data_IF_291730171048
#
_entry.id   IF_291730171048
#
_cell.length_a   1.000
_cell.length_b   1.000
_cell.length_c   1.000
_cell.angle_alpha   90.00
_cell.angle_beta   90.00
_cell.angle_gamma   90.00
#
_symmetry.space_group_name_H-M   'P 1'
#
loop_
_entity.id
_entity.type
_entity.pdbx_description
1 polymer ?
#
# COMPACT_ATOMS: atom_id res chain seq x y z
N UNK A 1 6.94 10.65 -23.14
CA UNK A 1 8.53 10.52 -22.84
C UNK A 1 8.51 11.20 -21.75
N UNK A 2 9.08 12.53 -21.52
CA UNK A 2 9.32 13.33 -20.45
C UNK A 2 8.70 13.11 -19.56
N UNK A 3 7.49 12.61 -19.46
CA UNK A 3 6.27 12.62 -18.29
C UNK A 3 6.90 11.25 -17.13
N UNK A 4 7.68 9.89 -17.78
CA UNK A 4 8.06 9.07 -17.59
C UNK A 4 9.10 9.08 -16.75
N UNK A 5 10.04 10.23 -17.32
CA UNK A 5 10.97 10.85 -16.57
C UNK A 5 10.72 11.04 -15.29
N UNK A 6 10.06 11.87 -15.79
CA UNK A 6 10.13 13.35 -14.25
C UNK A 6 9.07 12.30 -13.20
N UNK A 7 8.24 11.35 -13.82
CA UNK A 7 7.64 10.40 -12.69
C UNK A 7 8.97 9.63 -11.62
N UNK A 8 9.92 9.04 -12.70
CA UNK A 8 10.49 8.15 -11.85
C UNK A 8 11.60 8.93 -11.07
N UNK A 9 11.91 10.27 -11.47
CA UNK A 9 13.00 10.76 -10.50
C UNK A 9 12.18 11.46 -9.30
N UNK A 10 11.31 11.47 -9.25
CA UNK A 10 10.06 12.10 -7.95
C UNK A 10 10.37 11.00 -7.36
N UNK A 11 10.14 9.58 -7.90
CA UNK A 11 10.05 8.20 -6.95
C UNK A 11 11.46 7.75 -6.50
N UNK A 12 12.73 8.40 -7.03
CA UNK A 12 13.94 8.36 -6.74
C UNK A 12 13.88 9.68 -5.61
N UNK A 13 13.63 10.59 -5.91
CA UNK A 13 13.58 11.65 -4.72
C UNK A 13 13.05 11.29 -3.92
N UNK A 14 11.81 10.43 -3.43
CA UNK A 14 11.45 10.31 -2.51
C UNK A 14 11.94 8.83 -1.93
N UNK A 15 13.12 8.38 -2.71
CA UNK A 15 13.72 7.83 -1.96
C UNK A 15 12.86 6.04 -2.00
N UNK A 16 11.94 5.61 -2.69
CA UNK A 16 10.66 4.54 -3.13
C UNK A 16 12.02 3.97 -4.03
N UNK A 17 12.48 4.62 -5.29
CA UNK A 17 13.85 3.44 -5.94
C UNK A 17 15.14 3.69 -6.25
N UNK A 18 15.70 2.60 -6.05
CA UNK A 18 17.23 2.58 -6.36
C UNK A 18 17.30 1.81 -7.76
N UNK A 19 18.56 2.48 -8.08
CA UNK A 19 19.57 1.70 -9.26
C UNK A 19 19.81 0.88 -8.85
N UNK A 20 19.96 -0.58 -9.80
CA UNK A 20 20.12 -1.42 -9.85
C UNK A 20 20.72 -2.38 -11.34
N UNK A 21 21.96 -3.10 -10.38
CA UNK A 21 22.70 -3.51 -12.08
C UNK A 21 22.39 -4.93 -12.22
N UNK A 22 22.08 -5.65 -13.10
CA UNK A 22 22.31 -6.87 -13.21
C UNK A 22 21.47 -7.62 -12.62
N UNK A 23 19.81 -7.55 -12.70
CA UNK A 23 19.14 -7.95 -11.71
C UNK A 23 18.50 -9.39 -12.66
N UNK A 24 18.34 -9.93 -11.75
CA UNK A 24 17.55 -11.94 -12.17
C UNK A 24 16.65 -11.80 -13.12
N UNK A 25 15.68 -10.50 -12.41
CA UNK A 25 14.41 -10.46 -12.83
C UNK A 25 13.93 -8.84 -13.49
N UNK A 26 13.61 -8.65 -14.72
CA UNK A 26 13.23 -7.62 -15.19
C UNK A 26 11.73 -7.59 -15.70
N UNK A 27 11.02 -6.47 -15.46
CA UNK A 27 9.98 -6.14 -15.81
C UNK A 27 9.72 -5.03 -16.58
N UNK A 28 8.38 -4.89 -17.57
CA UNK A 28 8.59 -3.86 -18.40
C UNK A 28 7.47 -2.77 -17.70
N UNK A 29 7.60 -1.53 -17.96
CA UNK A 29 7.40 -0.61 -17.73
C UNK A 29 6.02 -0.16 -18.81
N UNK A 30 4.95 0.04 -17.86
CA UNK A 30 2.90 0.27 -18.46
C UNK A 30 2.75 1.23 -18.01
N UNK A 31 3.44 2.64 -19.10
CA UNK A 31 2.47 3.64 -19.04
C UNK A 31 0.94 4.12 -18.61
N UNK A 32 -0.10 4.48 -18.06
CA UNK A 32 -1.37 4.25 -17.97
C UNK A 32 -1.57 6.07 -17.77
N UNK A 33 -2.41 6.62 -18.64
CA UNK A 33 -2.93 8.24 -18.61
C UNK A 33 -3.73 8.31 -17.46
N UNK A 34 -3.61 9.13 -16.48
CA UNK A 34 -4.86 9.39 -15.76
C UNK A 34 -5.65 10.36 -16.67
N UNK A 35 -7.11 10.67 -16.00
CA UNK A 35 -8.06 11.69 -16.45
C UNK A 35 -7.45 13.36 -16.28
N UNK A 36 -6.33 13.84 -15.50
CA UNK A 36 -5.96 14.79 -15.36
C UNK A 36 -4.63 14.66 -16.23
N UNK A 37 -4.58 14.35 -17.27
CA UNK A 37 -3.45 14.35 -18.10
C UNK A 37 -2.09 14.16 -17.54
N UNK A 38 -1.88 13.51 -16.74
CA UNK A 38 -0.82 13.14 -16.18
C UNK A 38 -0.64 11.56 -16.40
N UNK A 39 0.75 11.38 -15.87
CA UNK A 39 1.27 9.51 -16.16
C UNK A 39 1.00 8.84 -15.10
N UNK A 40 0.51 7.71 -14.94
CA UNK A 40 0.82 6.48 -13.63
C UNK A 40 1.85 5.75 -14.88
N UNK A 41 3.48 5.58 -13.83
CA UNK A 41 3.87 4.74 -13.98
C UNK A 41 3.73 2.96 -13.56
N UNK A 42 3.00 2.60 -14.06
CA UNK A 42 2.98 1.03 -13.57
C UNK A 42 3.86 -0.03 -13.94
N UNK A 43 4.22 -1.26 -13.18
CA UNK A 43 4.92 -2.33 -13.89
C UNK A 43 4.64 -3.58 -13.83
N UNK A 44 5.00 -4.32 -14.48
CA UNK A 44 4.11 -5.10 -15.14
C UNK A 44 4.89 -6.61 -14.46
N UNK A 45 4.56 -6.67 -13.31
CA UNK A 45 4.67 -7.79 -12.16
C UNK A 45 4.08 -9.29 -12.18
N UNK A 46 3.16 -9.73 -13.22
CA UNK A 46 2.51 -10.71 -13.87
C UNK A 46 3.30 -11.82 -13.35
N UNK A 47 5.10 -11.89 -14.07
CA UNK A 47 5.72 -13.02 -13.94
C UNK A 47 6.50 -13.52 -12.41
N UNK A 48 6.94 -12.38 -12.27
CA UNK A 48 7.42 -12.24 -10.88
C UNK A 48 6.11 -12.72 -9.91
N UNK A 49 4.58 -12.08 -9.99
CA UNK A 49 3.11 -12.87 -9.10
C UNK A 49 3.54 -14.25 -9.47
N UNK A 50 3.96 -14.72 -10.39
CA UNK A 50 3.29 -16.60 -10.78
C UNK A 50 4.10 -17.30 -10.05
N UNK A 51 5.54 -16.67 -10.18
CA UNK A 51 6.68 -17.17 -9.39
C UNK A 51 6.68 -17.30 -8.01
N UNK A 52 5.92 -15.63 -7.40
CA UNK A 52 5.92 -15.65 -6.01
C UNK A 52 4.66 -16.84 -5.24
N UNK A 53 5.11 -17.63 -4.17
CA UNK A 53 4.21 -18.03 -3.50
C UNK A 53 2.85 -17.09 -2.89
N UNK A 54 2.09 -17.67 -2.41
CA UNK A 54 0.48 -17.35 -2.34
C UNK A 54 1.01 -17.07 -0.27
N UNK A 55 0.92 -15.82 0.19
CA UNK A 55 0.44 -15.76 1.53
C UNK A 55 -0.52 -16.31 1.88
N UNK A 56 -0.44 -17.27 3.43
CA UNK A 56 -1.96 -17.26 3.87
C UNK A 56 -2.68 -16.61 4.81
N UNK A 57 -2.08 -15.30 5.00
CA UNK A 57 -2.78 -14.33 5.81
C UNK A 57 -4.30 -13.96 5.51
N UNK A 58 -4.84 -13.92 6.28
CA UNK A 58 -6.53 -14.00 6.32
C UNK A 58 -6.92 -13.16 5.72
N UNK A 59 -7.36 -12.40 4.72
CA UNK A 59 -7.98 -11.04 4.82
C UNK A 59 -9.32 -11.09 5.51
N UNK A 60 -9.98 -10.05 6.39
CA UNK A 60 -11.14 -9.81 6.81
C UNK A 60 -12.29 -10.06 6.16
N UNK A 61 -13.22 -10.54 6.12
CA UNK A 61 -14.49 -10.68 5.07
C UNK A 61 -15.02 -9.12 5.43
N UNK A 62 -15.46 -8.58 4.47
CA UNK A 62 -16.25 -7.31 4.01
C UNK A 62 -17.25 -7.00 4.87
N UNK A 63 -18.18 -8.23 4.85
CA UNK A 63 -19.48 -8.63 5.64
C UNK A 63 -19.59 -8.27 7.46
N UNK A 64 -18.28 -9.08 7.51
CA UNK A 64 -17.43 -8.46 8.97
C UNK A 64 -17.55 -7.31 9.87
N UNK A 65 -16.55 -6.79 8.64
CA UNK A 65 -16.67 -5.73 8.96
C UNK A 65 -17.74 -4.12 8.50
N UNK A 66 -18.58 -4.58 7.69
CA UNK A 66 -19.75 -3.88 7.77
C UNK A 66 -20.54 -4.27 8.95
N UNK A 67 -20.78 -5.14 9.39
CA UNK A 67 -21.55 -5.95 10.98
C UNK A 67 -21.32 -5.03 11.98
N UNK A 68 -19.95 -4.80 11.84
CA UNK A 68 -18.76 -4.26 13.29
C UNK A 68 -19.12 -2.63 12.83
N UNK A 69 -19.20 -2.24 12.36
CA UNK A 69 -19.58 -0.46 11.69
C UNK A 69 -21.18 -0.86 12.02
N UNK A 70 -22.16 -1.52 11.94
CA UNK A 70 -24.15 -1.47 12.25
C UNK A 70 -23.62 -0.83 14.28
N UNK A 71 -24.56 0.08 14.23
CA UNK A 71 -25.01 1.15 15.68
C UNK A 71 -23.94 1.30 15.51
N UNK A 72 -23.11 2.31 14.80
CA UNK A 72 -22.15 3.27 15.04
C UNK A 72 -23.05 4.40 14.83
N UNK A 73 -23.09 5.60 15.16
CA UNK A 73 -23.71 6.88 14.93
C UNK A 73 -22.91 7.60 13.40
N UNK A 74 -21.19 7.34 13.87
CA UNK A 74 -20.49 8.19 13.01
C UNK A 74 -19.05 7.17 12.85
N UNK A 75 -18.96 7.99 11.59
CA UNK A 75 -17.94 6.67 10.91
C UNK A 75 -16.59 7.82 10.32
N UNK A 76 -15.66 7.67 10.38
CA UNK A 76 -14.34 8.68 9.47
C UNK A 76 -14.06 7.58 9.09
N UNK A 77 -14.03 7.76 7.79
CA UNK A 77 -13.61 7.15 6.41
C UNK A 77 -11.65 7.42 6.56
N UNK A 78 -10.82 7.08 6.46
CA UNK A 78 -9.26 7.02 6.48
C UNK A 78 -8.96 6.43 5.30
N UNK A 79 -8.08 6.98 4.09
CA UNK A 79 -7.27 6.41 3.17
C UNK A 79 -5.95 6.33 3.67
N UNK A 80 -5.24 5.78 3.18
CA UNK A 80 -3.63 5.65 3.62
C UNK A 80 -3.04 5.57 2.61
N UNK A 81 -2.46 7.08 2.61
CA UNK A 81 -2.01 7.92 1.43
C UNK A 81 -0.46 7.19 1.86
N UNK A 82 -0.24 6.89 -0.08
CA UNK A 82 0.88 5.72 -0.18
C UNK A 82 1.56 4.70 0.68
N UNK A 83 0.03 4.28 1.42
CA UNK A 83 -0.23 3.20 2.36
C UNK A 83 1.32 1.98 1.98
N UNK A 84 1.16 1.60 0.96
CA UNK A 84 1.69 0.05 0.57
C UNK A 84 3.23 0.53 0.57
N UNK A 85 3.66 2.10 0.06
CA UNK A 85 5.07 2.71 -0.10
C UNK A 85 5.55 3.06 1.66
N UNK A 86 5.16 2.83 2.73
CA UNK A 86 5.80 2.71 3.86
C UNK A 86 6.06 1.61 4.29
N UNK A 87 5.29 0.66 3.56
CA UNK A 87 6.71 -0.29 4.23
C UNK A 87 7.83 -0.89 2.98
N UNK A 88 8.90 -1.01 3.84
CA UNK A 88 10.30 -1.11 3.04
C UNK A 88 10.18 -2.95 2.84
N UNK A 89 10.97 -3.02 1.70
CA UNK A 89 10.64 -4.22 0.88
C UNK A 89 12.03 -4.65 1.85
N UNK A 90 12.37 -6.11 2.06
CA UNK A 90 13.52 -6.91 2.29
C UNK A 90 14.43 -6.76 1.69
N UNK A 91 16.21 -6.79 2.05
CA UNK A 91 16.68 -6.08 0.66
C UNK A 91 17.12 -7.32 -0.20
N UNK A 92 16.70 -8.63 0.30
CA UNK A 92 16.99 -9.55 -0.74
C UNK A 92 15.66 -9.58 -2.00
N UNK A 93 14.74 -8.98 -1.67
CA UNK A 93 13.37 -8.83 -2.66
C UNK A 93 13.61 -7.59 -3.52
N UNK A 94 14.37 -6.28 -2.78
CA UNK A 94 13.90 -5.40 -3.93
C UNK A 94 14.49 -5.89 -5.24
N UNK A 95 15.65 -6.32 -5.60
CA UNK A 95 16.48 -6.66 -6.93
C UNK A 95 14.81 -7.69 -7.85
N UNK A 96 14.46 -8.26 -7.27
CA UNK A 96 13.47 -9.00 -7.99
C UNK A 96 12.18 -8.14 -8.50
N UNK A 97 11.94 -6.70 -8.33
CA UNK A 97 11.25 -5.40 -8.84
C UNK A 97 11.66 -4.84 -9.51
N UNK A 98 13.05 -5.39 -10.08
CA UNK A 98 13.42 -4.55 -11.19
C UNK A 98 12.57 -4.20 -12.35
N UNK A 99 12.92 -2.95 -12.73
CA UNK A 99 11.91 -2.95 -14.19
C UNK A 99 12.93 -2.08 -14.55
N UNK A 100 13.12 -1.84 -16.73
CA UNK A 100 14.06 -1.26 -17.46
C UNK A 100 13.02 -0.51 -18.02
N UNK A 101 13.64 1.02 -18.20
CA UNK A 101 13.78 1.88 -18.73
C UNK A 101 14.81 2.38 -19.96
N UNK A 102 14.31 3.50 -21.03
CA UNK A 102 15.40 3.82 -21.54
C UNK A 102 16.43 4.88 -21.29
N UNK A 103 16.40 4.84 -19.64
CA UNK A 103 17.20 5.71 -18.96
C UNK A 103 17.78 5.28 -17.53
N UNK A 104 17.88 3.77 -17.58
CA UNK A 104 17.95 2.73 -17.14
C UNK A 104 17.44 1.68 -16.41
N UNK A 105 17.80 1.01 -15.15
CA UNK A 105 17.21 0.04 -14.84
C UNK A 105 17.04 0.30 -12.96
N UNK A 106 16.05 0.20 -12.55
CA UNK A 106 15.44 0.33 -11.04
C UNK A 106 14.98 -0.38 -10.32
N UNK A 107 15.05 -0.83 -9.48
CA UNK A 107 13.96 -1.46 -8.57
C UNK A 107 13.54 -0.50 -7.44
N UNK A 108 12.50 -1.17 -6.69
CA UNK A 108 11.71 -0.59 -5.14
C UNK A 108 12.13 -0.99 -4.49
N UNK A 109 12.45 -0.04 -3.51
CA UNK A 109 13.44 0.27 -2.12
C UNK A 109 11.98 -0.27 -0.95
N UNK A 110 10.40 -0.07 -1.56
CA UNK A 110 8.99 -0.13 -0.52
C UNK A 110 8.31 -1.30 -1.41
N UNK A 111 7.65 -1.56 -0.50
CA UNK A 111 6.22 -2.30 -0.93
C UNK A 111 5.41 -1.63 -2.33
N UNK A 112 4.84 -2.18 -3.38
CA UNK A 112 4.26 -1.08 -3.89
C UNK A 112 3.23 -2.28 -4.24
N UNK A 113 2.17 -1.62 -5.26
CA UNK A 113 0.85 -2.10 -5.81
C UNK A 113 1.46 -3.33 -7.03
N UNK A 114 0.15 -4.42 -7.42
CA UNK A 114 0.89 -5.41 -8.45
C UNK A 114 1.29 -6.11 -7.79
N UNK A 115 2.02 -5.93 -6.89
CA UNK A 115 2.65 -7.49 -6.12
C UNK A 115 1.54 -8.72 -5.24
N UNK A 116 1.57 -9.38 -5.53
CA UNK A 116 0.76 -10.59 -5.31
C UNK A 116 0.41 -10.42 -3.72
N UNK A 117 1.17 -9.91 -2.69
CA UNK A 117 0.72 -10.22 -1.36
C UNK A 117 0.95 -9.27 -0.70
N UNK A 118 1.04 -7.85 -1.51
CA UNK A 118 0.81 -6.49 -0.68
C UNK A 118 -0.47 -6.51 0.01
N UNK A 119 -1.25 -6.93 -0.78
CA UNK A 119 -2.60 -6.96 0.12
C UNK A 119 -2.40 -7.27 1.53
N UNK A 120 -2.36 -8.61 1.49
CA UNK A 120 -1.52 -9.19 2.27
C UNK A 120 -0.86 -8.69 3.51
N UNK A 121 0.15 -8.35 3.29
CA UNK A 121 1.36 -8.06 4.11
C UNK A 121 0.73 -6.43 4.76
N UNK A 122 0.58 -5.61 3.94
CA UNK A 122 -0.13 -4.24 4.20
C UNK A 122 -1.30 -4.84 5.72
N UNK A 123 -2.42 -5.45 5.20
CA UNK A 123 -3.16 -6.03 6.52
C UNK A 123 -2.90 -6.58 7.55
N UNK A 124 -1.24 -7.18 7.39
CA UNK A 124 -0.90 -7.81 8.63
C UNK A 124 -0.44 -6.47 9.38
N UNK A 125 0.39 -6.08 8.30
CA UNK A 125 0.95 -4.75 9.34
C UNK A 125 0.18 -3.30 10.23
N UNK A 126 -0.89 -2.88 9.50
CA UNK A 126 -1.74 -2.82 9.67
C UNK A 126 -2.75 -3.29 11.00
N UNK A 127 -3.06 -4.56 11.31
CA UNK A 127 -3.72 -5.44 12.46
C UNK A 127 -2.83 -5.30 13.44
N UNK A 128 -1.63 -5.53 13.00
CA UNK A 128 -0.55 -5.59 14.19
C UNK A 128 -0.41 -4.20 14.97
N UNK A 129 -0.56 -2.98 14.21
CA UNK A 129 -0.31 -1.72 14.15
C UNK A 129 -1.08 -1.58 15.39
N UNK A 130 -2.74 -1.39 15.01
CA UNK A 130 -3.91 -0.90 15.64
C UNK A 130 -4.53 -2.26 16.24
N UNK A 131 -3.69 -3.29 16.67
CA UNK A 131 -4.07 -4.64 17.18
C UNK A 131 -5.44 -4.24 18.38
N UNK A 132 -5.14 -3.37 19.30
CA UNK A 132 -5.94 -2.84 20.59
C UNK A 132 -7.43 -2.53 20.02
N UNK A 133 -7.00 -1.69 18.73
CA UNK A 133 -8.37 -0.90 18.43
C UNK A 133 -9.30 -1.60 16.84
N UNK A 134 -8.54 -2.57 16.58
CA UNK A 134 -9.62 -3.48 15.52
C UNK A 134 -11.21 -4.00 16.33
N UNK A 135 -11.67 -4.18 15.28
CA UNK A 135 -13.60 -4.26 16.20
C UNK A 135 -13.81 -3.55 17.37
N UNK A 136 -12.96 -2.22 18.12
CA UNK A 136 -14.16 -1.96 18.86
C UNK A 136 -13.56 -0.46 18.47
N UNK A 137 -12.93 0.45 17.85
CA UNK A 137 -12.85 1.92 17.51
C UNK A 137 -12.55 1.86 15.88
N UNK A 138 -12.15 0.68 15.56
CA UNK A 138 -11.36 0.83 13.98
C UNK A 138 -11.52 -0.44 13.31
N UNK A 139 -11.98 -0.12 12.11
CA UNK A 139 -11.85 -1.42 10.92
C UNK A 139 -11.04 -1.24 10.06
N UNK A 140 -10.64 -1.90 9.40
CA UNK A 140 -9.47 -1.86 8.31
C UNK A 140 -9.10 -2.69 7.51
N UNK A 141 -10.03 -2.43 6.17
CA UNK A 141 -9.72 -3.28 5.00
C UNK A 141 -8.31 -2.80 4.01
N UNK A 142 -7.55 -3.81 4.04
CA UNK A 142 -6.15 -2.76 2.86
C UNK A 142 -5.92 -1.30 3.34
N UNK A 143 -6.03 -0.41 2.30
CA UNK A 143 -5.56 1.20 2.31
C UNK A 143 -6.80 1.82 3.00
N UNK A 144 -8.36 1.06 3.68
CA UNK A 144 -9.58 1.45 3.61
C UNK A 144 -9.27 1.49 5.21
N UNK A 145 -9.42 2.33 6.57
CA UNK A 145 -9.61 2.40 7.87
C UNK A 145 -10.57 3.34 7.98
N UNK A 146 -11.94 2.67 8.72
CA UNK A 146 -12.40 3.37 9.32
C UNK A 146 -12.42 2.97 11.02
N UNK A 147 -12.69 4.82 11.19
CA UNK A 147 -12.57 4.73 12.66
C UNK A 147 -14.28 5.34 12.79
N UNK A 148 -14.66 4.35 13.86
CA UNK A 148 -15.86 4.55 14.18
C UNK A 148 -16.10 4.86 15.71
N UNK A 149 -17.61 5.51 16.14
CA UNK A 149 -17.96 5.88 17.40
C UNK A 149 -19.29 6.01 17.67
N UNK A 150 -20.31 6.21 18.66
CA UNK A 150 -21.24 5.60 18.98
C UNK A 150 -22.02 7.29 19.06
N UNK A 151 -20.85 8.38 19.36
CA UNK A 151 -21.28 9.79 19.54
C UNK A 151 -20.23 10.15 19.07
N UNK A 152 -20.47 12.13 19.17
CA UNK A 152 -19.64 12.82 18.80
C UNK A 152 -18.55 13.14 19.77
N UNK A 153 -18.47 12.69 20.99
CA UNK A 153 -17.45 13.06 21.94
C UNK A 153 -16.65 11.52 21.79
N UNK A 154 -17.28 10.58 21.57
CA UNK A 154 -15.77 9.77 21.63
C UNK A 154 -15.75 9.17 20.42
N UNK A 155 -15.87 10.08 18.78
CA UNK A 155 -15.41 10.46 17.95
C UNK A 155 -14.13 11.27 17.78
N UNK A 156 -13.66 11.85 18.65
CA UNK A 156 -12.81 13.18 18.46
C UNK A 156 -11.54 12.29 19.82
N UNK A 157 -12.17 11.47 20.63
CA UNK A 157 -11.24 10.42 21.71
C UNK A 157 -10.62 9.37 20.34
N UNK A 158 -11.78 8.59 19.70
CA UNK A 158 -11.19 7.78 18.58
C UNK A 158 -10.28 8.22 17.45
N UNK A 159 -10.32 9.03 17.47
CA UNK A 159 -9.21 9.81 16.10
C UNK A 159 -8.22 10.18 16.72
N UNK A 160 -8.23 11.14 17.93
CA UNK A 160 -7.06 11.22 19.10
C UNK A 160 -5.71 9.88 18.79
N UNK A 161 -6.81 8.68 19.75
CA UNK A 161 -6.42 7.59 20.29
C UNK A 161 -5.24 7.23 18.30
N UNK A 162 -6.45 7.20 17.26
CA UNK A 162 -5.87 6.26 16.06
C UNK A 162 -4.70 7.35 15.97
N UNK A 163 -4.97 8.82 15.83
CA UNK A 163 -3.48 10.01 15.61
C UNK A 163 -2.23 9.00 15.65
N UNK A 164 -2.46 9.09 17.46
CA UNK A 164 -1.40 8.89 18.32
C UNK A 164 -0.55 7.65 17.95
N UNK A 165 -1.12 6.73 17.18
CA UNK A 165 -0.84 5.13 17.32
C UNK A 165 -0.07 5.64 15.63
N UNK A 166 -0.55 5.89 14.78
CA UNK A 166 -0.03 6.18 13.39
C UNK A 166 1.20 6.72 12.86
N UNK A 167 1.40 7.71 14.34
CA UNK A 167 2.38 8.36 14.47
C UNK A 167 3.70 7.51 14.37
#
# INVERSE_FOLDING_TARGET
MLKIKEEITKQIDAGFLMVTEYPQWVANVVPVPKKDGKIRVCVDFRDLNKASSKDDFPLPHIDILVDNTAGHALLSFMDGFSGYNQILMAPEDREKTTFITQWGVYCYRVMLFGLKNAGATYQRAATTLLHNMIHKEVEVYMDDMIVKSKDRAGCIVALEKFFARIR
#
